data_IF_209271643434
#
_entry.id   IF_209271643434
#
_cell.length_a   1.000
_cell.length_b   1.000
_cell.length_c   1.000
_cell.angle_alpha   90.00
_cell.angle_beta   90.00
_cell.angle_gamma   90.00
#
_symmetry.space_group_name_H-M   'P 1'
#
loop_
_entity.id
_entity.type
_entity.pdbx_description
1 polymer ?
#
# COMPACT_ATOMS: atom_id res chain seq x y z
N UNK A 1 -5.61 21.86 10.40
CA UNK A 1 -5.33 20.35 10.10
C UNK A 1 -4.31 20.20 10.25
N UNK A 2 -4.14 18.83 10.59
CA UNK A 2 -2.87 18.08 10.62
C UNK A 2 -2.36 17.89 9.06
N UNK A 3 -0.59 17.98 8.56
CA UNK A 3 -0.41 17.61 7.37
C UNK A 3 -0.49 16.35 6.85
N UNK A 4 -0.87 15.78 5.82
CA UNK A 4 -0.47 14.80 5.00
C UNK A 4 1.27 14.55 4.92
N UNK A 5 1.98 13.59 5.67
CA UNK A 5 3.61 13.62 5.88
C UNK A 5 3.97 12.29 5.36
N UNK A 6 3.29 11.20 4.54
CA UNK A 6 3.56 9.93 3.96
C UNK A 6 2.50 9.29 3.21
N UNK A 7 3.11 9.16 2.11
CA UNK A 7 2.14 7.76 1.64
C UNK A 7 2.45 6.81 1.28
N UNK A 8 1.85 5.97 2.21
CA UNK A 8 1.89 4.07 2.78
C UNK A 8 1.62 3.50 1.44
N UNK A 9 1.40 3.49 0.26
CA UNK A 9 0.92 2.69 -1.14
C UNK A 9 1.69 3.24 -2.17
N UNK A 10 2.57 2.75 -3.00
CA UNK A 10 3.15 3.72 -4.01
C UNK A 10 3.74 2.53 -4.74
N UNK A 11 3.38 2.73 -5.87
CA UNK A 11 3.81 1.74 -7.41
C UNK A 11 5.25 2.44 -8.10
N UNK A 12 5.93 1.84 -8.18
CA UNK A 12 7.35 2.67 -9.10
C UNK A 12 7.19 1.38 -10.55
N UNK A 13 8.16 1.57 -11.53
CA UNK A 13 8.41 0.82 -12.71
C UNK A 13 8.47 -0.73 -12.37
N UNK A 14 9.15 -0.87 -10.97
CA UNK A 14 9.41 -2.43 -11.02
C UNK A 14 7.90 -3.13 -10.60
N UNK A 15 7.04 -2.48 -10.20
CA UNK A 15 5.63 -2.70 -10.76
C UNK A 15 5.17 -2.96 -12.16
N UNK A 16 5.57 -4.03 -12.59
CA UNK A 16 5.77 -4.35 -14.39
C UNK A 16 4.34 -4.04 -15.36
N UNK A 17 4.47 -3.34 -15.83
CA UNK A 17 3.01 -2.75 -16.32
C UNK A 17 2.12 -2.22 -15.87
N UNK A 18 2.59 -1.64 -14.65
CA UNK A 18 1.72 -1.42 -14.02
C UNK A 18 1.98 -0.02 -13.20
N UNK A 19 3.31 0.62 -12.23
CA UNK A 19 3.99 1.61 -11.92
C UNK A 19 4.55 2.30 -13.28
N UNK A 20 4.75 3.65 -13.55
CA UNK A 20 5.60 4.02 -14.21
C UNK A 20 6.36 4.64 -13.98
N UNK A 21 5.90 5.51 -12.49
CA UNK A 21 7.56 6.51 -12.11
C UNK A 21 8.97 5.64 -11.62
N UNK A 22 10.06 6.51 -11.82
CA UNK A 22 10.99 6.04 -11.14
C UNK A 22 11.39 6.47 -9.81
N UNK A 23 12.07 5.64 -8.98
CA UNK A 23 12.14 5.81 -7.92
C UNK A 23 12.69 7.11 -7.31
N UNK A 24 13.46 7.47 -7.99
CA UNK A 24 14.20 9.33 -8.34
C UNK A 24 13.14 10.30 -8.17
N UNK A 25 12.34 10.48 -9.12
CA UNK A 25 11.18 10.84 -8.94
C UNK A 25 10.16 10.56 -7.60
N UNK A 26 9.63 9.94 -8.09
CA UNK A 26 9.18 9.63 -6.72
C UNK A 26 9.38 10.13 -5.15
N UNK A 27 10.75 9.76 -5.04
CA UNK A 27 11.39 10.54 -3.59
C UNK A 27 11.20 11.99 -3.85
N UNK A 28 11.81 12.20 -5.24
CA UNK A 28 12.09 13.93 -5.53
C UNK A 28 10.79 14.53 -4.84
N UNK A 29 9.85 13.90 -5.51
CA UNK A 29 8.34 14.80 -5.63
C UNK A 29 8.01 14.75 -3.68
N UNK A 30 8.08 13.42 -3.37
CA UNK A 30 7.83 13.57 -1.96
C UNK A 30 8.28 14.26 -0.86
N UNK A 31 10.12 14.87 -1.45
CA UNK A 31 10.55 16.01 -0.70
C UNK A 31 9.91 17.52 -1.33
N UNK A 32 9.62 17.45 -2.13
CA UNK A 32 8.85 19.05 -2.67
C UNK A 32 7.47 18.83 -2.10
N UNK A 33 6.82 18.20 -1.91
CA UNK A 33 5.29 17.93 -1.14
C UNK A 33 5.82 18.20 0.70
N UNK A 34 7.08 18.09 1.29
CA UNK A 34 7.08 18.29 2.45
C UNK A 34 7.35 16.84 3.23
N UNK A 35 6.98 15.37 2.51
CA UNK A 35 6.62 14.48 3.06
C UNK A 35 7.38 14.12 4.37
N UNK A 36 7.64 13.33 5.28
CA UNK A 36 8.59 12.87 6.05
C UNK A 36 9.27 11.64 6.04
N UNK A 37 8.07 10.93 5.41
CA UNK A 37 8.18 9.19 5.12
C UNK A 37 7.30 8.60 3.45
N UNK A 38 8.04 8.00 2.81
CA UNK A 38 7.56 7.28 1.69
C UNK A 38 7.44 5.91 1.65
N UNK A 39 6.46 5.22 1.44
CA UNK A 39 6.85 3.66 1.01
C UNK A 39 6.69 3.33 -0.23
N UNK A 40 7.51 2.26 -0.44
CA UNK A 40 6.98 1.69 -1.66
C UNK A 40 6.54 -0.05 -1.36
N UNK A 41 5.74 -0.14 -2.27
CA UNK A 41 5.17 -1.08 -2.20
C UNK A 41 4.48 -2.23 -3.67
N UNK A 42 5.42 -2.68 -4.55
CA UNK A 42 5.10 -2.95 -5.86
C UNK A 42 4.15 -4.28 -5.56
N UNK A 43 3.30 -4.33 -6.48
CA UNK A 43 3.13 -5.55 -6.76
C UNK A 43 3.36 -6.93 -6.53
N UNK A 44 3.53 -7.80 -5.45
CA UNK A 44 3.64 -9.23 -5.53
C UNK A 44 5.50 -8.95 -5.80
N UNK A 45 6.17 -8.46 -5.62
CA UNK A 45 7.51 -7.69 -5.56
C UNK A 45 7.89 -7.27 -4.38
N UNK A 46 9.22 -7.11 -3.92
CA UNK A 46 10.30 -6.54 -2.82
C UNK A 46 11.22 -5.96 -3.85
N UNK A 47 11.24 -6.16 -5.53
CA UNK A 47 11.96 -5.16 -6.28
C UNK A 47 12.17 -3.90 -6.26
N UNK A 48 13.39 -3.25 -6.12
CA UNK A 48 13.26 -1.98 -6.31
C UNK A 48 13.99 -1.52 -4.65
N UNK A 49 13.27 -1.77 -3.38
CA UNK A 49 13.44 -1.86 -2.12
C UNK A 49 14.78 -1.38 -1.75
N UNK A 50 15.73 -1.54 -2.46
CA UNK A 50 17.39 -1.58 -1.93
C UNK A 50 17.63 0.12 -2.26
N UNK A 51 17.62 0.12 -3.55
CA UNK A 51 18.03 1.38 -4.42
C UNK A 51 16.88 1.94 -3.57
N UNK A 52 15.12 2.66 -3.35
CA UNK A 52 14.84 3.03 -2.96
C UNK A 52 15.11 3.48 -1.34
N UNK A 53 15.39 2.62 -0.79
CA UNK A 53 15.69 3.31 0.63
C UNK A 53 17.09 3.96 0.23
N UNK A 54 17.94 3.52 -0.54
CA UNK A 54 19.50 4.59 -0.63
C UNK A 54 18.80 6.08 -1.08
N UNK A 55 18.11 6.06 -1.72
CA UNK A 55 17.74 7.38 -2.96
C UNK A 55 16.85 8.36 -1.51
N UNK A 56 15.81 7.19 -0.87
CA UNK A 56 15.46 8.18 0.51
C UNK A 56 16.20 8.81 1.14
N UNK A 57 17.15 8.29 1.96
CA UNK A 57 18.60 8.21 2.43
C UNK A 57 19.30 9.83 2.36
N UNK A 58 19.28 9.26 1.03
CA UNK A 58 20.06 10.69 0.21
C UNK A 58 19.70 11.56 0.06
N UNK A 59 18.08 11.69 0.01
CA UNK A 59 17.57 12.91 0.00
C UNK A 59 16.79 13.85 1.07
N UNK A 60 17.12 12.37 2.44
CA UNK A 60 16.41 13.04 3.86
C UNK A 60 14.96 12.80 3.96
N UNK A 61 14.72 11.89 3.17
CA UNK A 61 13.22 10.96 3.52
C UNK A 61 13.52 9.83 4.18
N UNK A 62 12.08 9.22 5.29
CA UNK A 62 12.31 8.42 5.63
C UNK A 62 11.72 7.14 4.86
N UNK A 63 12.52 5.74 4.87
CA UNK A 63 11.97 4.99 3.76
C UNK A 63 11.08 4.07 4.18
N UNK A 64 10.21 3.61 3.87
CA UNK A 64 9.01 2.75 4.54
C UNK A 64 8.93 1.08 3.20
N UNK A 65 9.68 -0.06 4.11
CA UNK A 65 9.70 -0.62 3.14
C UNK A 65 8.38 -1.63 3.03
N UNK A 66 7.59 -1.93 1.55
CA UNK A 66 6.80 -2.58 1.66
C UNK A 66 6.40 -3.36 0.51
N UNK A 67 5.40 -4.37 0.58
CA UNK A 67 4.73 -4.65 -0.87
C UNK A 67 3.22 -4.79 -0.75
N UNK A 68 2.46 -4.90 -1.46
CA UNK A 68 1.51 -5.05 -2.18
C UNK A 68 1.07 -6.70 -2.65
N UNK A 69 0.65 -7.50 -1.60
CA UNK A 69 1.11 -8.70 -2.27
C UNK A 69 -0.53 -9.34 -2.69
N UNK A 70 -0.69 -10.20 -3.52
CA UNK A 70 -1.86 -11.29 -3.92
C UNK A 70 -1.89 -11.70 -2.99
N UNK A 71 -3.41 -12.55 -2.34
CA UNK A 71 -3.73 -13.35 -1.37
C UNK A 71 -4.98 -13.87 -2.04
N UNK A 72 -4.76 -15.25 -1.84
CA UNK A 72 -5.86 -16.20 -2.15
C UNK A 72 -6.35 -16.99 -1.02
N UNK A 73 -7.76 -17.65 -1.11
CA UNK A 73 -8.52 -18.24 0.30
C UNK A 73 -7.77 -19.65 -0.01
N UNK A 74 -7.79 -20.35 -1.31
CA UNK A 74 -6.57 -21.65 -1.54
C UNK A 74 -5.85 -21.55 -2.64
N UNK A 75 -4.70 -22.02 -2.84
CA UNK A 75 -3.36 -22.24 -3.25
C UNK A 75 -3.53 -23.50 -4.43
N UNK A 76 -4.47 -23.96 -4.52
CA UNK A 76 -4.60 -25.48 -5.17
C UNK A 76 -5.73 -24.94 -6.26
N UNK A 77 -6.66 -23.98 -6.14
CA UNK A 77 -7.63 -23.56 -6.97
C UNK A 77 -6.85 -22.49 -8.23
N UNK A 78 -6.51 -22.64 -9.19
CA UNK A 78 -6.22 -21.82 -10.11
C UNK A 78 -6.92 -20.19 -10.42
N UNK A 79 -8.86 -20.66 -10.33
CA UNK A 79 -9.27 -19.60 -10.84
C UNK A 79 -9.81 -19.07 -9.25
N UNK A 80 -8.93 -19.54 -7.98
CA UNK A 80 -9.03 -18.67 -6.95
C UNK A 80 -9.41 -17.06 -6.79
N UNK A 81 -10.30 -16.72 -6.38
CA UNK A 81 -10.18 -14.68 -6.32
C UNK A 81 -9.02 -14.58 -5.64
N UNK A 82 -8.45 -13.14 -6.22
CA UNK A 82 -7.15 -12.55 -5.73
C UNK A 82 -7.46 -11.03 -5.45
N UNK A 83 -7.25 -10.98 -3.78
CA UNK A 83 -7.08 -10.19 -3.11
C UNK A 83 -5.80 -9.22 -2.70
N UNK A 84 -5.87 -8.10 -2.87
CA UNK A 84 -4.60 -7.06 -2.61
C UNK A 84 -4.51 -6.84 -0.88
N UNK A 85 -3.14 -7.16 -0.25
CA UNK A 85 -3.13 -7.14 1.03
C UNK A 85 -1.25 -6.22 1.06
N UNK A 86 -1.93 -5.04 1.50
CA UNK A 86 -0.46 -4.42 1.89
C UNK A 86 0.42 -4.52 3.14
N UNK A 87 1.81 -4.75 2.86
CA UNK A 87 2.23 -5.68 3.95
C UNK A 87 4.01 -4.02 4.16
N UNK A 88 3.75 -3.98 5.29
CA UNK A 88 4.79 -2.73 5.66
C UNK A 88 5.91 -3.22 6.67
N UNK A 89 7.33 -3.24 6.64
CA UNK A 89 8.40 -3.65 7.71
C UNK A 89 8.24 -2.65 8.64
N UNK A 90 8.24 -3.02 9.85
CA UNK A 90 8.39 -2.27 11.01
C UNK A 90 9.86 -2.09 11.33
N UNK A 91 10.74 -3.35 11.37
CA UNK A 91 12.43 -3.57 11.53
C UNK A 91 13.18 -4.53 10.51
N UNK A 92 14.15 -4.56 11.17
CA UNK A 92 15.10 -5.99 9.97
C UNK A 92 14.33 -7.26 10.29
N UNK A 93 13.25 -7.74 11.04
CA UNK A 93 12.75 -9.01 11.14
C UNK A 93 11.41 -8.91 10.04
N UNK A 94 10.65 -7.85 10.38
CA UNK A 94 9.62 -7.42 9.45
C UNK A 94 10.38 -7.70 7.77
N UNK A 95 11.14 -7.04 7.67
CA UNK A 95 12.33 -6.87 6.29
C UNK A 95 12.43 -8.49 5.85
N UNK A 96 12.48 -9.21 6.34
CA UNK A 96 13.05 -9.93 6.49
C UNK A 96 12.02 -11.33 6.12
N UNK A 97 11.01 -11.25 6.88
CA UNK A 97 10.05 -11.72 6.83
C UNK A 97 9.03 -11.50 5.24
N UNK A 98 8.76 -10.13 5.01
CA UNK A 98 8.37 -10.08 3.93
C UNK A 98 9.30 -10.26 2.82
N UNK A 99 10.82 -10.54 3.01
CA UNK A 99 11.45 -11.11 1.73
C UNK A 99 11.18 -12.50 1.72
N UNK A 100 10.86 -13.60 2.93
CA UNK A 100 10.40 -14.63 2.49
C UNK A 100 8.80 -15.12 1.78
N UNK A 101 7.99 -13.91 2.58
CA UNK A 101 6.69 -14.52 1.76
C UNK A 101 6.53 -13.57 0.34
N UNK A 102 7.27 -12.64 0.21
CA UNK A 102 8.03 -12.51 -1.14
C UNK A 102 8.25 -14.22 -1.64
N UNK A 103 9.18 -14.61 -1.66
CA UNK A 103 9.61 -15.87 -2.27
C UNK A 103 8.67 -17.02 -1.93
N UNK A 104 7.74 -17.12 -1.05
CA UNK A 104 6.76 -18.33 -1.01
C UNK A 104 5.75 -18.05 -2.15
N UNK A 105 5.60 -16.65 -2.20
CA UNK A 105 4.84 -16.14 -3.28
C UNK A 105 5.18 -16.58 -4.72
N UNK A 106 5.97 -16.21 -5.10
CA UNK A 106 6.73 -16.69 -6.29
C UNK A 106 6.54 -18.49 -6.38
N UNK A 107 7.10 -19.25 -5.41
CA UNK A 107 7.25 -21.05 -5.44
C UNK A 107 5.64 -21.04 -5.29
N UNK A 108 4.24 -19.93 -5.35
CA UNK A 108 3.10 -20.52 -5.03
C UNK A 108 2.69 -19.80 -6.22
N UNK A 109 3.38 -19.23 -7.44
CA UNK A 109 3.47 -18.94 -8.59
C UNK A 109 1.76 -19.25 -9.56
N UNK A 110 0.96 -18.39 -9.74
CA UNK A 110 -0.41 -19.16 -10.88
C UNK A 110 -0.86 -17.17 -11.63
N UNK A 111 -0.35 -16.97 -12.70
CA UNK A 111 -0.73 -15.88 -13.10
C UNK A 111 -0.05 -14.14 -12.02
N UNK A 112 -0.15 -14.63 -11.19
CA UNK A 112 0.69 -14.09 -10.65
C UNK A 112 1.23 -14.40 -8.80
N UNK A 113 2.21 -13.93 -7.64
CA UNK A 113 2.64 -14.56 -7.29
C UNK A 113 1.83 -14.42 -5.79
N UNK A 114 1.08 -15.80 -5.41
CA UNK A 114 0.42 -15.36 -4.29
C UNK A 114 0.42 -16.41 -3.11
N UNK A 115 0.00 -15.57 -2.11
CA UNK A 115 -0.07 -16.26 -0.19
C UNK A 115 -1.02 -16.27 0.12
N UNK A 116 -1.17 -17.01 1.19
CA UNK A 116 -2.31 -17.86 1.59
C UNK A 116 -2.27 -17.00 3.15
N UNK A 117 -3.46 -17.36 3.84
CA UNK A 117 -3.60 -16.71 5.46
C UNK A 117 -2.41 -17.04 5.92
N UNK A 118 -2.46 -18.79 5.74
CA UNK A 118 -1.03 -19.78 6.61
C UNK A 118 0.31 -19.23 6.38
N UNK A 119 0.71 -18.60 5.49
CA UNK A 119 1.91 -17.96 4.95
C UNK A 119 1.95 -16.61 5.83
N UNK A 120 0.95 -16.04 5.83
CA UNK A 120 0.98 -14.41 6.34
C UNK A 120 0.83 -14.85 8.34
N UNK A 121 0.39 -15.89 8.69
CA UNK A 121 0.47 -16.35 10.13
C UNK A 121 1.81 -16.96 10.17
N UNK A 122 2.54 -17.03 9.20
CA UNK A 122 3.97 -17.65 9.53
C UNK A 122 4.64 -16.61 9.51
N UNK A 123 4.60 -15.48 9.07
CA UNK A 123 5.64 -14.77 8.09
C UNK A 123 5.32 -13.26 9.29
N UNK A 124 4.08 -12.85 9.97
CA UNK A 124 3.25 -11.66 10.12
C UNK A 124 4.60 -10.78 11.22
N UNK A 125 5.39 -11.55 11.70
CA UNK A 125 6.25 -10.79 12.95
C UNK A 125 6.68 -9.52 12.27
N UNK A 126 6.97 -8.45 13.01
CA UNK A 126 7.36 -7.69 12.56
C UNK A 126 6.77 -6.49 11.80
N UNK A 127 5.78 -6.64 10.80
CA UNK A 127 4.79 -6.21 9.48
C UNK A 127 3.81 -6.03 10.14
N UNK A 128 3.30 -4.73 9.26
CA UNK A 128 2.03 -4.13 9.79
C UNK A 128 1.50 -4.19 8.57
N UNK A 129 -0.14 -4.63 8.32
CA UNK A 129 -1.02 -5.00 7.54
C UNK A 129 -1.81 -3.82 6.96
N UNK A 130 -2.52 -3.75 6.20
CA UNK A 130 -3.51 -2.84 5.52
C UNK A 130 -4.38 -3.40 4.21
N UNK A 131 -5.60 -3.33 4.22
CA UNK A 131 -6.53 -3.75 3.46
C UNK A 131 -6.28 -3.26 1.78
N UNK A 132 -5.14 -2.85 1.68
CA UNK A 132 -4.88 -2.29 0.57
C UNK A 132 -6.09 -1.56 -0.44
N UNK A 133 -5.96 -1.44 -1.80
CA UNK A 133 -6.51 -0.70 -2.51
C UNK A 133 -8.25 -1.25 -2.78
N UNK A 134 -9.51 -0.56 -3.67
CA UNK A 134 -10.44 -1.76 -4.51
C UNK A 134 -10.49 -2.78 -4.50
N UNK A 135 -8.94 -3.55 -4.70
CA UNK A 135 -8.84 -4.72 -5.17
C UNK A 135 -8.62 -5.81 -3.66
N UNK A 136 -8.19 -4.99 -2.80
CA UNK A 136 -8.04 -5.17 -1.00
C UNK A 136 -9.15 -6.81 -0.49
N UNK A 137 -8.77 -7.32 0.53
CA UNK A 137 -9.63 -7.80 1.01
C UNK A 137 -11.48 -7.20 1.38
N UNK A 138 -11.20 -6.46 1.73
CA UNK A 138 -12.84 -6.02 1.70
C UNK A 138 -13.29 -5.85 0.55
N UNK A 139 -13.17 -6.00 -0.21
CA UNK A 139 -13.34 -6.35 -1.90
C UNK A 139 -15.05 -7.48 -1.76
N UNK A 140 -14.47 -8.18 -0.74
CA UNK A 140 -15.60 -9.49 -1.00
C UNK A 140 -16.49 -9.23 -0.06
N UNK A 141 -17.74 -10.03 -0.57
CA UNK A 141 -19.44 -9.73 -0.26
C UNK A 141 -19.63 -9.94 1.56
N UNK A 142 -18.74 -10.90 1.91
CA UNK A 142 -18.80 -11.11 2.83
C UNK A 142 -16.73 -11.10 3.95
N UNK A 143 -16.40 -10.17 3.98
CA UNK A 143 -14.44 -10.38 4.73
C UNK A 143 -14.47 -10.73 6.03
N UNK A 144 -15.79 -10.94 6.48
CA UNK A 144 -15.57 -11.25 7.85
C UNK A 144 -14.73 -12.26 8.97
N UNK A 145 -14.45 -13.51 7.96
CA UNK A 145 -13.77 -14.41 8.12
C UNK A 145 -12.43 -14.19 8.01
N UNK A 146 -11.69 -13.76 7.04
CA UNK A 146 -9.96 -12.77 6.59
C UNK A 146 -9.97 -11.68 7.60
N UNK A 147 -10.90 -10.77 7.51
CA UNK A 147 -10.73 -10.15 8.81
C UNK A 147 -10.61 -10.06 10.32
N UNK A 148 -11.36 -11.20 11.02
CA UNK A 148 -11.11 -11.85 11.98
C UNK A 148 -9.74 -12.19 12.60
N UNK A 149 -9.08 -12.84 11.39
CA UNK A 149 -7.94 -13.73 11.11
C UNK A 149 -6.66 -12.64 11.33
N UNK A 150 -7.01 -11.66 10.41
CA UNK A 150 -6.34 -10.50 10.45
C UNK A 150 -6.09 -9.89 11.68
N UNK A 151 -7.48 -9.27 11.80
CA UNK A 151 -7.29 -8.98 13.26
C UNK A 151 -6.75 -9.44 14.00
N UNK A 152 -6.54 -11.33 14.38
CA UNK A 152 -6.04 -11.96 15.21
C UNK A 152 -4.16 -11.63 15.24
N UNK A 153 -4.27 -12.26 13.79
CA UNK A 153 -2.46 -11.93 13.54
C UNK A 153 -2.12 -11.07 13.97
N UNK A 154 -2.78 -9.69 13.44
CA UNK A 154 -2.10 -8.45 13.57
C UNK A 154 -2.34 -7.60 14.74
N UNK A 155 -3.38 -7.50 15.36
CA UNK A 155 -3.79 -6.66 16.73
C UNK A 155 -3.97 -4.99 15.99
N UNK A 156 -3.00 -4.88 16.75
CA UNK A 156 -2.92 -3.20 16.67
C UNK A 156 -2.24 -2.64 15.46
N UNK A 157 -1.76 -3.77 14.80
CA UNK A 157 -0.59 -3.15 13.53
C UNK A 157 -2.11 -3.43 12.20
N UNK A 158 -3.01 -3.93 12.12
CA UNK A 158 -4.19 -3.68 10.70
C UNK A 158 -4.42 -2.40 11.25
N UNK A 159 -4.97 -1.83 9.42
CA UNK A 159 -4.87 -0.58 9.74
C UNK A 159 -6.27 -1.08 8.04
N UNK A 160 -6.99 0.00 8.33
CA UNK A 160 -8.22 0.10 7.28
C UNK A 160 -8.08 1.32 6.59
N UNK A 161 -7.99 0.65 5.08
CA UNK A 161 -7.21 1.91 4.05
C UNK A 161 -8.41 2.68 3.11
N UNK A 162 -8.34 3.59 2.97
CA UNK A 162 -9.39 4.83 2.24
C UNK A 162 -8.04 5.61 1.37
N UNK A 163 -9.08 5.78 0.50
CA UNK A 163 -8.72 6.24 -0.84
C UNK A 163 -9.17 7.80 -1.50
N UNK A 164 -8.75 8.61 -1.78
CA UNK A 164 -8.96 9.91 -2.26
C UNK A 164 -9.41 9.43 -3.88
N UNK A 165 -9.70 8.45 -4.39
CA UNK A 165 -10.08 8.75 -5.84
C UNK A 165 -11.54 9.05 -5.78
N UNK A 166 -11.51 10.04 -7.29
CA UNK A 166 -12.86 10.47 -6.81
C UNK A 166 -14.18 9.83 -7.62
N UNK A 167 -14.23 8.22 -7.42
CA UNK A 167 -15.50 7.54 -8.39
C UNK A 167 -16.53 7.32 -7.53
N UNK A 168 -17.47 6.65 -7.89
CA UNK A 168 -18.55 6.11 -6.45
C UNK A 168 -18.45 5.47 -6.43
N UNK A 169 -17.09 4.62 -6.88
CA UNK A 169 -17.05 3.07 -6.43
C UNK A 169 -15.81 3.16 -5.57
N UNK A 170 -15.21 4.14 -5.56
CA UNK A 170 -14.37 4.38 -4.46
C UNK A 170 -14.85 5.25 -3.19
N UNK A 171 -16.03 5.87 -3.35
CA UNK A 171 -16.81 6.59 -2.55
C UNK A 171 -17.77 5.02 -1.79
N UNK A 172 -18.42 4.40 -2.29
CA UNK A 172 -18.60 3.22 -1.96
C UNK A 172 -18.22 2.04 -0.93
N UNK A 173 -16.66 2.23 -1.70
CA UNK A 173 -15.51 1.22 -0.63
C UNK A 173 -15.17 1.84 0.45
N UNK A 174 -14.85 2.99 0.14
CA UNK A 174 -14.64 3.93 1.76
C UNK A 174 -15.61 3.69 2.39
N UNK A 175 -17.05 3.97 2.21
CA UNK A 175 -17.84 3.99 3.33
C UNK A 175 -17.89 2.37 4.06
N UNK A 176 -17.96 1.34 3.13
CA UNK A 176 -17.55 -0.05 3.53
C UNK A 176 -16.66 -0.34 4.51
N UNK A 177 -15.15 0.38 4.20
CA UNK A 177 -13.93 0.21 5.16
C UNK A 177 -14.31 0.92 6.49
N UNK A 178 -14.98 2.26 6.06
CA UNK A 178 -15.17 3.05 7.65
C UNK A 178 -16.19 2.03 8.40
N UNK A 179 -17.16 1.66 7.87
CA UNK A 179 -18.66 1.21 8.69
C UNK A 179 -17.83 0.16 9.70
N UNK A 180 -16.62 -0.78 9.26
CA UNK A 180 -16.16 -1.62 9.57
C UNK A 180 -15.25 -1.65 10.65
N UNK A 181 -14.40 -0.64 9.89
CA UNK A 181 -13.06 0.51 11.15
C UNK A 181 -14.22 0.45 12.28
N UNK A 182 -14.96 1.46 12.00
CA UNK A 182 -15.57 2.59 13.21
C UNK A 182 -16.50 0.66 14.43
N UNK A 183 -17.13 -0.29 13.72
CA UNK A 183 -18.01 -1.35 13.99
C UNK A 183 -16.47 -2.20 14.91
N UNK A 184 -15.39 -2.67 14.52
CA UNK A 184 -14.34 -3.64 15.05
C UNK A 184 -13.56 -2.69 15.85
N UNK A 185 -13.39 -1.49 15.74
CA UNK A 185 -12.50 -0.58 16.78
C UNK A 185 -11.14 -0.58 15.87
N UNK A 186 -11.39 -0.83 14.81
CA UNK A 186 -9.40 -0.84 13.80
C UNK A 186 -9.13 0.56 13.42
N UNK A 187 -8.39 1.17 13.29
CA UNK A 187 -7.58 2.11 12.64
C UNK A 187 -7.27 2.35 11.34
N UNK A 188 -7.86 3.98 10.84
CA UNK A 188 -7.88 4.12 9.83
C UNK A 188 -6.76 4.77 9.10
N UNK A 189 -6.41 4.97 7.92
CA UNK A 189 -5.32 5.64 7.53
C UNK A 189 -5.84 6.12 5.58
N UNK A 190 -5.00 6.96 5.38
CA UNK A 190 -5.57 7.35 3.85
C UNK A 190 -4.24 7.04 3.16
N UNK A 191 -4.25 6.47 1.87
CA UNK A 191 -2.76 6.21 0.80
C UNK A 191 -3.22 6.91 -0.43
N UNK A 192 -2.69 7.14 -1.29
CA UNK A 192 -2.86 7.03 -3.01
C UNK A 192 -2.49 6.60 -3.57
N UNK A 193 -2.18 5.22 -3.45
CA UNK A 193 -2.07 4.09 -3.90
C UNK A 193 -1.54 4.66 -5.62
N UNK A 194 -0.17 5.20 -5.55
CA UNK A 194 0.43 5.84 -6.54
C UNK A 194 1.03 5.03 -7.20
N UNK A 195 0.42 5.45 -8.86
CA UNK A 195 1.38 4.80 -9.86
C UNK A 195 2.00 5.70 -10.99
N UNK A 196 2.38 6.82 -10.39
CA UNK A 196 2.95 7.60 -10.96
C UNK A 196 3.17 8.53 -10.38
N UNK A 197 4.21 9.88 -10.74
CA UNK A 197 4.41 10.65 -9.75
C UNK A 197 3.77 12.01 -9.92
N UNK A 198 3.51 12.92 -11.40
CA UNK A 198 2.75 13.85 -11.22
C UNK A 198 1.15 13.84 -12.19
N UNK A 199 0.85 14.47 -11.73
CA UNK A 199 -0.65 14.55 -12.24
C UNK A 199 -0.83 14.71 -13.65
N UNK A 200 0.06 15.21 -14.43
CA UNK A 200 0.05 15.08 -15.84
C UNK A 200 1.11 13.97 -16.60
N UNK A 201 1.50 13.08 -15.41
CA UNK A 201 1.94 11.87 -16.22
C UNK A 201 0.80 10.52 -16.53
N UNK A 202 -0.27 11.18 -15.53
CA UNK A 202 -1.78 10.02 -16.27
C UNK A 202 -1.97 9.48 -17.31
N UNK A 203 -1.65 10.56 -18.46
CA UNK A 203 -1.33 10.22 -19.92
C UNK A 203 -0.88 9.41 -20.19
N UNK A 204 0.53 9.79 -19.85
CA UNK A 204 1.63 8.28 -19.96
C UNK A 204 1.46 6.90 -19.33
N UNK A 205 1.25 7.53 -17.85
CA UNK A 205 0.74 5.90 -17.50
C UNK A 205 -0.36 5.13 -18.00
N UNK A 206 -1.16 6.00 -18.83
CA UNK A 206 -2.30 5.38 -19.41
C UNK A 206 -1.69 4.80 -20.98
N UNK A 207 -0.79 5.30 -21.67
CA UNK A 207 -0.17 4.11 -22.64
C UNK A 207 0.47 3.36 -21.78
N UNK A 208 1.60 3.33 -21.24
CA UNK A 208 1.93 2.56 -20.26
C UNK A 208 1.77 1.06 -20.25
N UNK A 209 -0.09 1.33 -19.63
CA UNK A 209 -1.05 0.05 -19.48
C UNK A 209 -1.80 -0.59 -20.65
N UNK A 210 -1.66 0.45 -21.69
CA UNK A 210 -2.27 -0.33 -22.89
C UNK A 210 -1.10 -1.05 -23.57
N UNK A 211 0.30 -0.98 -23.25
CA UNK A 211 1.47 -1.95 -24.09
C UNK A 211 0.60 -3.37 -23.58
N UNK A 212 0.37 -3.52 -22.83
CA UNK A 212 -0.55 -5.00 -22.31
C UNK A 212 -1.87 -5.11 -23.02
N UNK A 213 -1.91 -6.59 -23.24
CA UNK A 213 -3.53 -6.57 -23.75
C UNK A 213 -4.53 -6.86 -22.89
N UNK A 214 -4.03 -6.97 -21.47
CA UNK A 214 -4.78 -7.04 -20.23
C UNK A 214 -4.79 -5.32 -19.44
N UNK A 215 -5.11 -4.36 -20.77
CA UNK A 215 -4.78 -3.07 -19.29
C UNK A 215 -6.12 -3.35 -18.59
N UNK A 216 -5.31 -3.21 -17.17
CA UNK A 216 -6.19 -2.36 -16.43
C UNK A 216 -6.45 -0.56 -16.88
N UNK A 217 -7.79 -0.85 -16.85
CA UNK A 217 -8.34 0.98 -17.20
C UNK A 217 -8.44 1.80 -15.35
N UNK A 218 -7.58 3.04 -15.36
CA UNK A 218 -8.15 3.71 -14.19
C UNK A 218 -8.91 4.93 -14.52
N UNK A 219 -10.07 4.56 -14.03
CA UNK A 219 -11.13 5.59 -14.23
C UNK A 219 -10.67 7.11 -13.91
N UNK A 220 -10.01 7.50 -12.92
CA UNK A 220 -9.51 9.25 -12.72
C UNK A 220 -8.00 8.93 -12.76
N UNK A 221 -7.68 10.49 -13.26
CA UNK A 221 -6.18 10.95 -13.08
C UNK A 221 -5.90 11.11 -11.41
N UNK A 222 -5.78 10.31 -10.43
CA UNK A 222 -5.71 10.68 -9.20
C UNK A 222 -4.65 9.83 -8.50
N UNK A 223 -3.79 8.70 -9.28
CA UNK A 223 -2.92 7.74 -8.81
C UNK A 223 -1.28 8.40 -8.87
N UNK A 224 -1.34 9.48 -8.19
CA UNK A 224 -0.39 10.47 -8.49
C UNK A 224 -0.19 11.22 -7.07
N UNK A 225 1.49 11.77 -6.02
CA UNK A 225 1.61 12.23 -4.66
C UNK A 225 0.77 13.07 -5.22
N UNK A 226 -0.14 13.08 -4.30
CA UNK A 226 -0.97 14.78 -4.05
C UNK A 226 -0.35 15.26 -2.47
N UNK A 227 -0.73 16.43 -2.63
CA UNK A 227 -0.25 17.40 -1.61
C UNK A 227 -1.74 16.77 -0.43
N UNK A 228 -1.49 18.01 0.87
CA UNK A 228 -2.69 17.92 1.68
C UNK A 228 -4.02 18.52 1.39
N UNK A 229 -4.11 19.77 0.60
CA UNK A 229 -5.34 20.40 0.47
C UNK A 229 -5.71 19.48 -0.70
N UNK A 230 -5.22 18.93 -1.43
CA UNK A 230 -6.10 18.16 -2.49
C UNK A 230 -6.51 16.85 -2.17
N UNK A 231 -5.69 16.11 -1.27
CA UNK A 231 -6.68 14.89 -0.29
C UNK A 231 -7.81 15.41 0.73
N UNK A 232 -7.33 16.63 1.26
CA UNK A 232 -8.63 16.93 1.98
C UNK A 232 -9.97 17.65 1.18
N UNK A 233 -9.37 17.83 -0.04
CA UNK A 233 -10.40 18.57 -1.25
C UNK A 233 -11.29 17.14 -1.34
N UNK A 234 -10.46 16.12 -1.92
CA UNK A 234 -11.29 14.81 -2.42
C UNK A 234 -11.96 14.27 -0.77
N UNK A 235 -11.06 13.87 0.27
CA UNK A 235 -12.17 13.29 1.42
C UNK A 235 -12.89 13.65 1.79
N UNK A 236 -12.75 15.26 1.87
CA UNK A 236 -14.10 16.29 2.65
C UNK A 236 -15.33 15.87 1.59
N UNK A 237 -15.17 17.48 0.53
CA UNK A 237 -15.47 17.67 -0.20
C UNK A 237 -16.60 16.80 -0.78
N UNK A 238 -15.32 15.75 -1.75
CA UNK A 238 -16.02 14.80 -2.75
C UNK A 238 -16.59 13.53 -1.97
N UNK A 239 -15.98 12.55 -0.94
CA UNK A 239 -16.30 11.47 -0.45
C UNK A 239 -17.33 11.65 0.84
N UNK A 240 -16.78 12.93 1.41
CA UNK A 240 -17.99 13.39 2.58
C UNK A 240 -17.67 12.95 3.81
N UNK A 241 -16.53 12.79 4.31
CA UNK A 241 -16.04 12.32 5.37
C UNK A 241 -15.33 13.43 6.05
N UNK A 242 -15.73 13.94 7.72
CA UNK A 242 -15.84 14.76 8.64
C UNK A 242 -14.13 14.91 8.54
N UNK A 243 -13.77 16.37 8.49
CA UNK A 243 -12.53 16.64 8.57
C UNK A 243 -11.75 15.75 9.83
N UNK A 244 -12.70 15.49 10.97
CA UNK A 244 -11.65 15.01 12.26
C UNK A 244 -11.86 13.33 11.98
N UNK A 245 -12.49 12.76 11.40
CA UNK A 245 -12.29 11.37 10.35
C UNK A 245 -11.10 11.31 9.53
N UNK A 246 -10.98 12.44 8.61
CA UNK A 246 -9.32 12.55 8.06
C UNK A 246 -8.15 13.40 9.14
N UNK A 247 -8.39 13.66 10.12
CA UNK A 247 -7.05 14.06 10.58
C UNK A 247 -6.58 13.08 11.83
N UNK A 248 -7.70 12.37 11.53
CA UNK A 248 -7.37 10.90 12.55
C UNK A 248 -6.84 9.98 11.61
N UNK A 249 -6.87 9.55 10.53
CA UNK A 249 -6.21 9.12 9.93
C UNK A 249 -4.57 9.60 9.53
N UNK A 250 -4.15 10.52 9.31
CA UNK A 250 -2.99 11.47 9.40
C UNK A 250 -2.40 11.07 10.66
N UNK A 251 -2.88 11.03 11.65
CA UNK A 251 -2.46 11.14 13.03
C UNK A 251 -1.88 9.57 13.30
N UNK A 252 -2.47 8.04 12.55
CA UNK A 252 -2.46 6.98 12.40
C UNK A 252 -1.39 6.44 11.26
N UNK A 253 -1.52 7.22 10.17
CA UNK A 253 -0.28 7.35 8.92
C UNK A 253 1.30 7.89 10.31
N UNK A 254 1.11 8.95 10.64
CA UNK A 254 2.09 9.07 11.85
C UNK A 254 2.94 7.93 12.60
N UNK A 255 1.73 7.29 13.20
CA UNK A 255 1.74 6.39 14.06
C UNK A 255 2.97 4.88 13.90
N UNK A 256 2.25 5.06 12.19
CA UNK A 256 3.14 3.48 11.24
C UNK A 256 4.64 4.36 10.65
N UNK A 257 4.47 5.53 10.50
CA UNK A 257 6.44 6.06 10.40
C UNK A 257 6.84 6.13 11.29
N UNK A 258 6.49 6.43 12.93
CA UNK A 258 7.33 6.35 13.93
C UNK A 258 7.48 4.63 14.40
N UNK A 259 6.85 3.95 14.12
CA UNK A 259 6.96 2.12 13.76
C UNK A 259 8.10 1.51 12.90
N UNK A 260 7.59 2.21 11.78
CA UNK A 260 8.65 1.79 10.66
C UNK A 260 10.16 2.02 10.72
N UNK A 261 11.22 1.19 11.01
CA UNK A 261 12.56 1.85 11.35
C UNK A 261 13.54 0.52 10.62
N UNK A 262 13.40 0.23 9.53
CA UNK A 262 14.40 -0.28 9.10
C UNK A 262 15.77 -0.03 9.26
N UNK A 263 16.57 -0.65 9.46
CA UNK A 263 17.82 -0.76 9.24
C UNK A 263 18.93 -1.79 8.83
N UNK A 264 18.58 -1.27 7.36
CA UNK A 264 19.65 -2.46 6.29
C UNK A 264 21.10 -2.73 6.99
N UNK A 265 21.73 -3.66 7.16
CA UNK A 265 23.42 -3.67 7.85
C UNK A 265 24.06 -4.03 6.23
N UNK A 266 24.50 -2.79 6.31
CA UNK A 266 25.30 -2.95 4.60
C UNK A 266 26.63 -3.07 4.87
N UNK A 267 27.22 -3.77 4.32
CA UNK A 267 28.58 -4.81 4.32
C UNK A 267 28.87 -5.31 5.01
N UNK A 268 27.94 -6.31 6.13
CA UNK A 268 27.92 -7.46 6.66
C UNK A 268 28.13 -8.05 5.50
N UNK A 269 28.76 -9.23 5.93
CA UNK A 269 29.09 -10.74 4.82
C UNK A 269 27.95 -11.98 5.93
N UNK A 270 27.28 -12.03 5.62
CA UNK A 270 26.48 -12.96 6.06
C UNK A 270 26.57 -14.50 5.09
N UNK A 271 26.94 -15.49 5.95
CA UNK A 271 27.53 -16.70 5.69
C UNK A 271 26.57 -17.85 5.46
#
# INVERSE_FOLDING_TARGET
>A
MQKFIANLHTHDGHSIRDGYSTIEELVSRAKELHYEALALTNHGTVSGLIPFYNECHKRGIKPILGCEMYYVHDINLNESPLYHMLFLAKDLVGYKNLMKLDTIAYRQFYKKPRITMSDIEEFHEGLICSTACLAGVMRQEDPTEDMMQLSTIFNHDLYMELQPHPTDEQKAYNYKVHEWAVKHNHKEIITLDSHYTFKDDAKYHRYWLNLSKESSYYETPTYYLMDTDEINHLMIDYHGFHGSIVERCYNNIKEIVDKCNVEIPFGEQHY
#
